data_IF_369224095125
#
_entry.id   IF_369224095125
#
_cell.length_a   1.000
_cell.length_b   1.000
_cell.length_c   1.000
_cell.angle_alpha   90.00
_cell.angle_beta   90.00
_cell.angle_gamma   90.00
#
_symmetry.space_group_name_H-M   'P 1'
#
loop_
_entity.id
_entity.type
_entity.pdbx_description
1 polymer ?
#
# COMPACT_ATOMS: atom_id res chain seq x y z
N UNK A 1 12.76 16.30 14.49
CA UNK A 1 11.84 14.98 14.97
C UNK A 1 10.37 14.64 14.02
N UNK A 2 9.94 14.65 13.17
CA UNK A 2 8.84 14.92 12.74
C UNK A 2 8.70 13.91 11.51
N UNK A 3 9.88 13.10 11.39
CA UNK A 3 9.53 11.98 10.34
C UNK A 3 9.64 10.79 11.28
N UNK A 4 10.21 10.48 12.49
CA UNK A 4 9.91 9.44 13.30
C UNK A 4 8.62 9.00 13.30
N UNK A 5 7.61 9.49 13.43
CA UNK A 5 6.16 9.12 13.28
C UNK A 5 5.67 8.59 12.38
N UNK A 6 5.84 8.97 10.94
CA UNK A 6 5.25 8.53 9.51
C UNK A 6 6.00 6.83 9.56
N UNK A 7 7.15 7.01 10.27
CA UNK A 7 7.55 5.05 10.21
C UNK A 7 6.97 4.12 11.24
N UNK A 8 5.75 4.57 12.19
CA UNK A 8 4.81 4.05 13.11
C UNK A 8 3.58 3.83 12.10
N UNK A 9 3.95 3.82 10.67
CA UNK A 9 2.34 3.75 9.78
C UNK A 9 2.43 2.01 9.40
N UNK A 10 1.43 1.37 10.02
CA UNK A 10 1.11 0.30 10.81
C UNK A 10 1.75 -0.99 10.07
N UNK A 11 3.23 -1.36 10.04
CA UNK A 11 3.48 -2.86 10.10
C UNK A 11 2.63 -3.93 9.98
N UNK A 12 3.26 -5.02 9.26
CA UNK A 12 2.19 -5.94 8.24
C UNK A 12 2.40 -6.85 9.44
N UNK A 13 2.11 -7.67 10.21
CA UNK A 13 2.20 -8.13 11.62
C UNK A 13 2.22 -9.58 11.77
N UNK A 14 1.40 -10.01 11.07
CA UNK A 14 1.24 -10.91 10.41
C UNK A 14 0.47 -11.66 8.92
N UNK A 15 0.56 -12.57 8.63
CA UNK A 15 -0.58 -13.49 7.34
C UNK A 15 -1.94 -12.58 6.64
N UNK A 16 -2.65 -12.20 7.97
CA UNK A 16 -3.85 -11.69 7.66
C UNK A 16 -3.61 -10.40 7.64
N UNK A 17 -2.98 -9.51 7.71
CA UNK A 17 -2.65 -8.16 7.92
C UNK A 17 -1.80 -8.34 6.39
N UNK A 18 -1.34 -8.81 5.78
CA UNK A 18 -0.44 -9.33 4.73
C UNK A 18 -2.04 -9.20 3.68
N UNK A 19 -2.60 -10.19 3.93
CA UNK A 19 -3.78 -10.44 2.48
C UNK A 19 -4.67 -9.28 2.52
N UNK A 20 -5.36 -8.49 4.05
CA UNK A 20 -6.00 -7.61 4.08
C UNK A 20 -4.72 -6.12 2.92
N UNK A 21 -4.21 -6.25 3.37
CA UNK A 21 -3.01 -5.25 2.40
C UNK A 21 -2.93 -5.44 1.09
N UNK A 22 -2.81 -6.81 0.77
CA UNK A 22 -2.82 -7.19 -0.63
C UNK A 22 -4.39 -6.67 -1.32
N UNK A 23 -5.22 -7.15 -0.56
CA UNK A 23 -6.46 -6.84 -1.13
C UNK A 23 -6.87 -5.22 -1.59
N UNK A 24 -6.08 -4.48 -0.70
CA UNK A 24 -6.55 -2.93 -0.29
C UNK A 24 -5.34 -2.56 -1.78
N UNK A 25 -4.80 -3.14 -1.93
CA UNK A 25 -3.34 -2.60 -3.17
C UNK A 25 -4.40 -3.11 -4.70
N UNK A 26 -5.16 -3.48 -4.37
CA UNK A 26 -6.06 -4.43 -5.96
C UNK A 26 -7.34 -3.43 -5.76
N UNK A 27 -7.80 -3.10 -4.74
CA UNK A 27 -8.87 -1.79 -4.38
C UNK A 27 -7.91 -0.64 -5.04
N UNK A 28 -6.96 -0.33 -4.61
CA UNK A 28 -6.64 0.73 -4.88
C UNK A 28 -6.32 1.18 -6.61
N UNK A 29 -5.76 -0.40 -7.45
CA UNK A 29 -5.64 -0.45 -8.34
C UNK A 29 -7.09 -0.25 -9.39
N UNK A 30 -8.03 -0.48 -8.97
CA UNK A 30 -9.79 -0.53 -8.76
C UNK A 30 -10.02 0.52 -9.19
N UNK A 31 -9.82 1.42 -8.29
CA UNK A 31 -10.13 3.10 -8.23
C UNK A 31 -9.12 3.83 -8.78
N UNK A 32 -8.05 3.89 -9.33
CA UNK A 32 -7.17 4.08 -9.93
C UNK A 32 -7.36 4.30 -11.66
N UNK A 33 -8.08 3.12 -11.70
CA UNK A 33 -8.83 2.76 -13.16
C UNK A 33 -9.65 3.46 -13.29
N UNK A 34 -10.84 3.43 -12.28
CA UNK A 34 -12.07 4.35 -11.99
C UNK A 34 -11.53 5.89 -13.08
N UNK A 35 -10.80 6.25 -11.73
CA UNK A 35 -11.02 7.63 -12.16
C UNK A 35 -9.85 8.18 -13.71
N UNK A 36 -8.70 7.41 -14.23
CA UNK A 36 -8.18 7.74 -15.30
C UNK A 36 -9.15 7.65 -16.30
N UNK A 37 -9.76 6.50 -16.19
CA UNK A 37 -11.51 6.29 -17.25
C UNK A 37 -12.36 7.85 -16.85
N UNK A 38 -11.98 8.25 -15.70
CA UNK A 38 -13.91 9.50 -15.85
C UNK A 38 -13.65 10.66 -16.54
N UNK A 39 -14.75 11.19 -17.19
CA UNK A 39 -14.95 12.40 -17.67
C UNK A 39 -14.13 13.59 -17.69
N UNK A 40 -13.94 13.18 -16.36
CA UNK A 40 -13.35 14.30 -15.22
C UNK A 40 -12.36 13.56 -14.17
N UNK A 41 -11.40 13.28 -14.60
CA UNK A 41 -10.42 12.77 -13.41
C UNK A 41 -10.30 13.61 -12.36
N UNK A 42 -10.28 13.11 -11.11
CA UNK A 42 -9.85 14.19 -10.03
C UNK A 42 -8.50 13.78 -10.05
N UNK A 43 -7.51 14.68 -10.39
CA UNK A 43 -5.72 14.26 -9.83
C UNK A 43 -5.62 14.30 -8.19
N UNK A 44 -6.08 14.85 -7.29
CA UNK A 44 -6.01 14.87 -6.01
C UNK A 44 -6.49 13.61 -5.31
N UNK A 45 -7.44 12.62 -5.62
CA UNK A 45 -7.36 11.06 -5.75
C UNK A 45 -6.62 10.55 -6.31
N UNK A 46 -6.35 10.79 -7.46
CA UNK A 46 -5.36 10.08 -8.15
C UNK A 46 -3.76 9.93 -7.56
N UNK A 47 -3.27 11.64 -7.03
CA UNK A 47 -1.95 11.25 -6.52
C UNK A 47 -2.02 11.19 -4.81
N UNK A 48 -3.62 10.62 -4.16
CA UNK A 48 -3.39 10.00 -3.01
C UNK A 48 -3.60 8.62 -3.23
N UNK A 49 -4.23 8.01 -4.19
CA UNK A 49 -4.33 6.51 -4.31
C UNK A 49 -3.05 6.08 -4.83
N UNK A 50 -2.03 7.14 -5.22
CA UNK A 50 -0.76 6.53 -5.37
C UNK A 50 0.69 6.32 -4.65
N UNK A 51 0.43 7.56 -3.72
CA UNK A 51 1.04 7.93 -2.74
C UNK A 51 0.19 6.51 -2.01
N UNK A 52 -0.70 5.94 -1.53
CA UNK A 52 -0.59 4.91 -0.73
C UNK A 52 -0.62 3.57 -1.16
N UNK A 53 -0.91 3.36 -2.45
CA UNK A 53 -0.31 2.15 -3.24
C UNK A 53 1.40 1.90 -3.03
N UNK A 54 2.14 2.91 -3.32
CA UNK A 54 3.70 2.87 -3.04
C UNK A 54 4.11 2.46 -1.45
N UNK A 55 3.25 3.11 -0.45
CA UNK A 55 3.07 2.46 1.14
C UNK A 55 2.82 1.10 1.37
N UNK A 56 1.73 0.72 1.05
CA UNK A 56 1.26 -0.64 0.92
C UNK A 56 2.42 -1.45 0.36
N UNK A 57 2.99 -1.58 -1.17
CA UNK A 57 4.15 -2.66 -1.88
C UNK A 57 5.20 -2.03 -0.97
N UNK A 58 5.52 -1.16 -0.35
CA UNK A 58 6.99 -1.28 0.43
C UNK A 58 7.18 -2.62 1.54
N UNK A 59 5.87 -2.18 2.10
CA UNK A 59 5.14 -2.91 3.35
C UNK A 59 5.35 -4.36 3.08
N UNK A 60 4.97 -4.85 1.77
CA UNK A 60 4.32 -6.07 0.88
C UNK A 60 5.15 -6.89 0.98
N UNK A 61 6.21 -6.10 0.56
CA UNK A 61 7.80 -6.34 0.16
C UNK A 61 8.47 -6.94 1.63
N UNK A 62 8.37 -6.07 2.63
CA UNK A 62 8.89 -5.92 3.82
C UNK A 62 8.77 -7.26 4.40
N UNK A 63 7.56 -7.93 4.42
CA UNK A 63 6.63 -8.51 5.24
C UNK A 63 7.19 -10.12 4.31
N UNK A 64 7.43 -9.64 3.47
CA UNK A 64 7.90 -11.17 2.32
C UNK A 64 9.49 -11.16 2.68
N UNK A 65 10.17 -10.33 2.56
CA UNK A 65 11.35 -10.13 2.72
C UNK A 65 11.56 -11.04 4.27
N UNK A 66 11.43 -10.34 5.20
CA UNK A 66 11.74 -10.78 6.62
C UNK A 66 10.99 -12.32 7.25
N UNK A 67 9.75 -12.47 6.39
CA UNK A 67 9.64 -14.56 6.41
C UNK A 67 10.42 -15.09 5.47
N UNK A 68 10.54 -14.42 4.42
CA UNK A 68 12.09 -15.52 3.43
C UNK A 68 13.37 -15.89 3.98
N UNK A 69 13.99 -14.51 4.95
CA UNK A 69 14.88 -14.97 5.52
C UNK A 69 15.20 -15.69 6.90
N UNK A 70 13.84 -15.77 7.47
CA UNK A 70 13.78 -16.58 8.65
C UNK A 70 12.96 -18.15 8.27
N UNK A 71 13.26 -18.52 7.00
CA UNK A 71 13.22 -19.46 6.81
C UNK A 71 14.32 -20.58 6.18
N UNK A 72 15.68 -19.46 6.69
CA UNK A 72 16.99 -19.99 5.95
C UNK A 72 17.57 -20.22 7.56
#
# INVERSE_FOLDING_TARGET
MVNDEIDKVNEITDVKDWQDKERRLQEIKNLLDKEINANKANLEIVINLRIEARVLAAQLKSFLDDNFKKAQ
#
